data_IF_136331767216
#
_entry.id   IF_136331767216
#
_cell.length_a   1.000
_cell.length_b   1.000
_cell.length_c   1.000
_cell.angle_alpha   90.00
_cell.angle_beta   90.00
_cell.angle_gamma   90.00
#
_symmetry.space_group_name_H-M   'P 1'
#
loop_
_entity.id
_entity.type
_entity.pdbx_description
1 polymer ?
#
# COMPACT_ATOMS: atom_id res chain seq x y z
N UNK A 1 29.53 -55.60 -40.64
CA UNK A 1 28.63 -54.94 -40.04
C UNK A 1 28.96 -54.91 -38.81
N UNK A 2 28.87 -53.99 -37.88
CA UNK A 2 28.96 -54.10 -36.82
C UNK A 2 27.54 -53.10 -36.33
N UNK A 3 26.85 -53.65 -35.05
CA UNK A 3 25.89 -53.28 -34.27
C UNK A 3 26.23 -51.83 -33.32
N UNK A 4 26.05 -50.96 -33.74
CA UNK A 4 25.93 -50.00 -32.69
C UNK A 4 25.00 -49.77 -31.56
N UNK A 5 25.39 -49.94 -29.88
CA UNK A 5 24.79 -50.15 -28.47
C UNK A 5 24.31 -48.72 -28.47
N UNK A 6 23.05 -48.61 -28.15
CA UNK A 6 22.41 -47.80 -27.07
C UNK A 6 22.52 -47.14 -25.99
N UNK A 7 22.80 -46.00 -25.52
CA UNK A 7 23.10 -45.67 -23.99
C UNK A 7 21.92 -45.87 -23.18
N UNK A 8 22.61 -46.92 -22.06
CA UNK A 8 21.66 -47.10 -20.94
C UNK A 8 21.99 -45.60 -20.07
N UNK A 9 20.26 -45.06 -19.59
CA UNK A 9 20.38 -43.83 -18.84
C UNK A 9 20.52 -44.64 -17.53
N UNK A 10 21.29 -44.56 -16.62
CA UNK A 10 21.20 -44.88 -15.37
C UNK A 10 20.21 -43.79 -14.70
N UNK A 11 18.90 -43.57 -14.56
CA UNK A 11 18.32 -42.36 -13.24
C UNK A 11 18.88 -42.49 -12.03
N UNK A 12 19.90 -41.61 -11.19
CA UNK A 12 19.72 -41.57 -9.88
C UNK A 12 18.65 -40.78 -9.75
N UNK A 13 17.51 -41.27 -8.67
CA UNK A 13 16.73 -41.08 -7.83
C UNK A 13 17.57 -40.04 -6.85
N UNK A 14 17.58 -38.29 -6.85
CA UNK A 14 18.05 -37.53 -5.89
C UNK A 14 17.10 -37.89 -4.74
N UNK A 15 17.31 -38.58 -3.91
CA UNK A 15 16.95 -38.37 -1.94
C UNK A 15 17.48 -37.44 -1.21
N UNK A 16 16.88 -36.07 -1.91
CA UNK A 16 16.44 -34.85 -0.87
C UNK A 16 15.10 -34.19 -0.78
N UNK A 17 14.41 -35.07 -0.24
CA UNK A 17 12.99 -35.25 0.23
C UNK A 17 13.19 -34.37 1.66
N UNK A 18 12.45 -33.08 1.69
CA UNK A 18 11.24 -32.50 3.11
C UNK A 18 12.68 -32.04 3.89
N UNK A 19 13.01 -30.56 3.97
CA UNK A 19 13.01 -29.50 4.53
C UNK A 19 12.49 -28.38 4.02
N UNK A 20 11.40 -27.59 3.83
CA UNK A 20 11.82 -26.53 3.24
C UNK A 20 9.75 -25.97 3.07
N UNK A 21 8.77 -25.89 4.28
CA UNK A 21 7.64 -25.40 4.08
C UNK A 21 7.13 -24.80 5.13
N UNK A 22 8.07 -23.69 5.64
CA UNK A 22 7.37 -23.00 7.05
C UNK A 22 8.00 -21.33 6.71
N UNK A 23 8.27 -21.04 5.84
CA UNK A 23 8.91 -19.56 5.37
C UNK A 23 7.85 -18.89 4.87
N UNK A 24 6.99 -19.04 4.34
CA UNK A 24 6.02 -18.41 3.19
C UNK A 24 4.99 -17.80 3.77
N UNK A 25 4.60 -17.98 4.82
CA UNK A 25 3.77 -16.84 5.63
C UNK A 25 3.13 -15.62 5.81
N UNK A 26 4.46 -14.81 6.42
CA UNK A 26 4.90 -13.85 6.74
C UNK A 26 4.74 -12.52 5.78
N UNK A 27 4.57 -12.65 4.15
CA UNK A 27 4.94 -11.61 3.05
C UNK A 27 3.34 -11.17 2.84
N UNK A 28 1.87 -12.07 3.56
CA UNK A 28 0.87 -11.88 2.70
C UNK A 28 -0.23 -11.03 3.29
N UNK A 29 0.33 -10.13 4.43
CA UNK A 29 -0.21 -9.14 5.36
C UNK A 29 -0.06 -7.70 4.61
N UNK A 30 1.37 -7.43 4.65
CA UNK A 30 1.56 -5.74 3.97
C UNK A 30 0.89 -5.34 3.16
N UNK A 31 0.74 -6.49 2.42
CA UNK A 31 -0.20 -5.89 0.58
C UNK A 31 -1.58 -5.84 0.75
N UNK A 32 -2.05 -6.55 1.75
CA UNK A 32 -3.40 -6.34 2.02
C UNK A 32 -4.24 -5.31 2.59
N UNK A 33 -3.04 -4.70 3.72
CA UNK A 33 -3.93 -3.44 4.45
C UNK A 33 -3.31 -1.99 3.26
N UNK A 34 -2.28 -2.09 2.82
CA UNK A 34 -2.14 -1.73 1.62
C UNK A 34 -3.43 -0.64 0.44
N UNK A 35 -3.72 -2.51 0.18
CA UNK A 35 -5.17 -2.29 -0.68
C UNK A 35 -6.22 -2.15 -0.50
N UNK A 36 -6.45 -2.35 1.23
CA UNK A 36 -8.00 -1.64 1.91
C UNK A 36 -7.34 -0.24 2.18
N UNK A 37 -6.35 0.51 2.38
CA UNK A 37 -6.18 1.66 2.62
C UNK A 37 -6.22 2.47 1.20
N UNK A 38 -5.66 2.01 -0.20
CA UNK A 38 -6.23 3.02 -1.39
C UNK A 38 -7.42 2.40 -1.87
N UNK A 39 -8.48 1.59 -1.43
CA UNK A 39 -9.95 1.15 -1.40
C UNK A 39 -10.42 2.37 -1.11
N UNK A 40 -9.98 2.53 0.24
CA UNK A 40 -10.96 3.61 1.09
C UNK A 40 -10.62 4.86 0.82
N UNK A 41 -9.38 5.22 -0.07
CA UNK A 41 -9.13 6.50 -0.38
C UNK A 41 -9.81 6.57 -2.04
N UNK A 42 -10.21 5.62 -2.53
CA UNK A 42 -11.28 5.60 -2.97
C UNK A 42 -12.71 6.17 -2.97
N UNK A 43 -13.12 5.60 -2.25
CA UNK A 43 -14.17 5.39 -1.53
C UNK A 43 -14.77 6.88 -0.87
N UNK A 44 -13.76 6.92 -0.10
CA UNK A 44 -13.94 8.35 0.59
C UNK A 44 -13.77 9.85 -0.54
N UNK A 45 -13.18 9.46 -1.87
CA UNK A 45 -13.21 10.80 -2.73
C UNK A 45 -11.57 11.39 -2.71
N UNK A 46 -11.05 11.21 -2.50
CA UNK A 46 -9.42 11.76 -2.26
C UNK A 46 -9.04 11.66 -3.69
N UNK A 47 -9.02 10.89 -4.61
CA UNK A 47 -8.72 11.19 -5.94
C UNK A 47 -9.55 12.30 -6.89
N UNK A 48 -10.83 12.53 -6.03
CA UNK A 48 -11.09 13.47 -6.83
C UNK A 48 -10.56 15.07 -7.13
N UNK A 49 -9.96 15.40 -6.10
CA UNK A 49 -9.21 16.34 -5.42
C UNK A 49 -7.23 15.90 -5.98
N UNK A 50 -7.44 14.78 -5.72
CA UNK A 50 -5.51 14.49 -5.19
C UNK A 50 -4.84 13.32 -6.35
N UNK A 51 -5.77 13.60 -7.59
CA UNK A 51 -5.24 12.62 -8.80
C UNK A 51 -4.52 13.26 -9.65
N UNK A 52 -3.77 12.36 -10.48
CA UNK A 52 -3.41 12.96 -11.84
C UNK A 52 -3.73 13.14 -12.86
N UNK A 53 -4.16 14.48 -13.10
CA UNK A 53 -3.57 16.04 -12.62
C UNK A 53 -4.86 16.23 -11.43
N UNK A 54 -4.04 17.25 -10.87
CA UNK A 54 -4.66 16.99 -9.24
C UNK A 54 -5.82 18.53 -9.41
N UNK A 55 -7.00 18.04 -8.84
CA UNK A 55 -7.91 19.29 -9.56
C UNK A 55 -7.66 20.83 -8.55
N UNK A 56 -7.57 21.98 -9.44
CA UNK A 56 -7.46 23.44 -8.60
C UNK A 56 -6.20 23.57 -8.01
N UNK A 57 -5.78 23.80 -6.71
CA UNK A 57 -4.83 23.74 -6.10
C UNK A 57 -4.43 22.79 -5.40
N UNK A 58 -5.07 21.72 -5.46
CA UNK A 58 -4.60 20.56 -4.44
C UNK A 58 -3.65 19.48 -4.86
N UNK A 59 -2.42 19.33 -3.70
CA UNK A 59 -1.12 18.72 -4.38
C UNK A 59 -1.61 17.02 -4.99
N UNK A 60 -1.09 16.61 -5.89
CA UNK A 60 -1.27 15.20 -6.15
C UNK A 60 -0.48 14.09 -4.96
N UNK A 61 -1.34 13.15 -4.95
CA UNK A 61 -1.10 11.88 -3.72
C UNK A 61 0.47 11.75 -3.81
N UNK A 62 1.12 11.46 -4.89
CA UNK A 62 2.13 11.69 -4.80
C UNK A 62 3.07 12.88 -4.22
N UNK A 63 3.00 14.26 -4.47
CA UNK A 63 3.23 15.24 -3.59
C UNK A 63 2.97 14.86 -2.26
N UNK A 64 1.66 15.03 -2.01
CA UNK A 64 1.71 14.34 -0.34
C UNK A 64 2.28 13.42 0.03
N UNK A 65 2.89 12.35 -0.37
CA UNK A 65 3.27 11.06 -0.15
C UNK A 65 5.10 11.65 0.26
N UNK A 66 5.84 12.38 -0.87
CA UNK A 66 6.85 12.82 -0.47
C UNK A 66 6.83 13.65 0.59
N UNK A 67 6.26 14.70 0.96
CA UNK A 67 6.12 15.72 2.23
C UNK A 67 5.44 14.84 3.45
N UNK A 68 5.28 13.81 3.21
CA UNK A 68 4.91 13.26 4.80
C UNK A 68 5.57 12.09 4.87
N UNK A 69 5.87 10.99 3.84
CA UNK A 69 6.97 10.60 4.80
C UNK A 69 8.84 11.31 5.38
N UNK A 70 8.37 12.42 5.72
CA UNK A 70 9.55 13.45 6.51
C UNK A 70 8.72 13.16 7.92
N UNK A 71 7.60 13.06 7.91
CA UNK A 71 6.94 13.53 9.49
C UNK A 71 7.19 12.13 10.06
N UNK A 72 7.04 13.03 11.91
CA UNK A 72 6.85 11.90 12.61
C UNK A 72 5.60 11.16 12.56
N UNK A 73 5.41 10.07 13.54
CA UNK A 73 4.26 9.80 13.94
C UNK A 73 2.93 10.73 14.79
N UNK A 74 3.94 12.24 15.68
CA UNK A 74 2.98 12.40 15.80
C UNK A 74 2.63 13.85 15.24
N UNK A 75 3.87 14.13 13.82
CA UNK A 75 3.08 15.13 12.96
C UNK A 75 2.11 14.57 12.48
N UNK A 76 1.73 13.20 11.83
CA UNK A 76 1.01 12.40 11.33
C UNK A 76 -0.22 12.78 12.19
N UNK A 77 -0.33 12.28 13.51
CA UNK A 77 -1.34 12.32 14.40
C UNK A 77 -2.22 13.57 13.94
N UNK A 78 -1.56 14.66 14.49
CA UNK A 78 -2.15 16.24 14.27
C UNK A 78 -2.17 16.43 13.13
N UNK A 79 -1.95 16.29 11.57
CA UNK A 79 -2.49 16.12 10.85
C UNK A 79 -3.54 15.52 10.31
N UNK A 80 -3.86 14.19 10.90
CA UNK A 80 -4.90 13.65 10.79
C UNK A 80 -6.04 14.34 11.62
N UNK A 81 -5.48 14.82 12.14
CA UNK A 81 -6.69 15.80 13.24
C UNK A 81 -7.47 16.88 12.55
N UNK A 82 -6.04 17.61 12.02
CA UNK A 82 -6.36 19.03 11.49
C UNK A 82 -7.31 18.91 9.47
N UNK A 83 -7.22 17.13 9.18
CA UNK A 83 -8.55 16.95 8.57
C UNK A 83 -9.88 16.76 8.65
N UNK A 84 -10.04 16.82 10.07
CA UNK A 84 -11.39 16.25 10.93
C UNK A 84 -11.71 17.85 11.26
N UNK A 85 -11.28 18.79 11.76
CA UNK A 85 -11.26 19.84 11.95
C UNK A 85 -12.37 20.70 11.12
N UNK A 86 -13.49 20.73 11.18
CA UNK A 86 -14.16 21.35 10.58
C UNK A 86 -14.29 23.12 10.51
N UNK A 87 -13.37 23.23 9.47
CA UNK A 87 -13.38 24.84 9.48
C UNK A 87 -14.95 25.04 9.61
N UNK A 88 -15.92 25.83 10.33
CA UNK A 88 -17.03 26.02 10.96
C UNK A 88 -17.61 27.07 8.82
N UNK A 89 -17.07 27.60 8.39
CA UNK A 89 -17.14 28.08 7.32
C UNK A 89 -16.23 27.70 6.21
N UNK A 90 -16.36 26.90 5.12
CA UNK A 90 -16.10 26.48 4.01
C UNK A 90 -14.59 24.91 4.01
N UNK A 91 -15.13 24.18 4.56
CA UNK A 91 -14.36 22.93 4.94
C UNK A 91 -14.25 22.31 3.56
N UNK A 92 -13.48 21.28 3.06
CA UNK A 92 -13.46 19.98 2.05
C UNK A 92 -14.40 19.42 2.65
N UNK A 93 -15.73 18.94 2.11
CA UNK A 93 -17.01 18.46 1.91
C UNK A 93 -15.81 16.49 2.18
N UNK A 94 -15.49 16.39 1.48
CA UNK A 94 -14.69 14.84 1.08
C UNK A 94 -13.68 14.62 2.56
N UNK A 95 -12.89 15.39 3.51
CA UNK A 95 -12.60 15.35 4.84
C UNK A 95 -13.25 15.19 5.55
N UNK A 96 -14.74 16.64 5.83
CA UNK A 96 -15.86 16.36 6.89
C UNK A 96 -15.98 14.98 7.05
N UNK A 97 -16.20 13.79 5.64
CA UNK A 97 -16.68 12.47 6.08
C UNK A 97 -15.65 11.83 6.46
N UNK A 98 -14.63 11.82 6.97
CA UNK A 98 -13.47 10.76 7.49
C UNK A 98 -13.71 11.01 8.82
N UNK A 99 -13.74 9.95 9.67
CA UNK A 99 -13.75 9.62 11.06
C UNK A 99 -12.45 9.99 11.40
N UNK A 100 -11.82 10.22 12.65
CA UNK A 100 -10.71 10.41 12.85
C UNK A 100 -9.47 8.95 12.76
N UNK A 101 -9.85 8.00 13.22
CA UNK A 101 -9.33 6.56 12.56
C UNK A 101 -8.97 6.32 11.03
N UNK A 102 -9.88 7.10 10.42
CA UNK A 102 -9.64 6.92 9.14
C UNK A 102 -8.78 7.81 8.39
N UNK A 103 -8.82 9.20 9.01
CA UNK A 103 -7.86 10.45 8.52
C UNK A 103 -6.61 9.52 9.05
N UNK A 104 -6.43 9.18 10.45
CA UNK A 104 -5.10 8.91 10.32
C UNK A 104 -4.71 7.70 9.86
N UNK A 105 -5.59 6.56 9.46
CA UNK A 105 -5.02 5.61 8.54
C UNK A 105 -4.88 6.39 7.21
N UNK A 106 -5.38 7.03 6.68
CA UNK A 106 -5.18 7.50 5.62
C UNK A 106 -3.57 8.54 5.55
N UNK A 107 -3.60 9.64 5.91
CA UNK A 107 -2.62 10.31 6.40
C UNK A 107 -1.09 9.10 6.44
N UNK A 108 -1.46 8.31 7.57
CA UNK A 108 -0.14 6.79 7.22
C UNK A 108 0.84 6.30 6.02
N UNK A 109 -1.02 6.15 5.92
CA UNK A 109 -0.69 4.95 3.90
C UNK A 109 -0.31 6.28 3.06
N UNK A 110 -0.39 7.16 2.91
CA UNK A 110 0.10 8.32 2.26
C UNK A 110 2.09 8.26 2.75
N UNK A 111 2.11 8.56 4.12
CA UNK A 111 3.34 8.91 4.28
C UNK A 111 4.65 7.48 3.73
N UNK A 112 3.63 6.28 4.11
CA UNK A 112 4.07 5.18 3.53
C UNK A 112 4.38 5.55 2.36
N UNK A 113 3.65 6.09 1.22
CA UNK A 113 4.02 6.03 -0.30
C UNK A 113 2.48 6.03 -1.49
N UNK A 114 1.16 6.27 -0.32
CA UNK A 114 -0.01 5.86 -0.95
C UNK A 114 0.30 4.39 -2.21
N UNK A 115 0.83 3.48 -1.80
CA UNK A 115 1.08 2.45 -2.86
C UNK A 115 0.31 1.45 -2.22
#
# INVERSE_FOLDING_TARGET
>A
MTPLPLPRSRGKLSRWTLTGLAAGLLAATAGGEARADAAMALDKGCLSCHGDPPRGKAPTLAALAQRYAQLSADELTKKAEQLCEHRLLGGVAAHEKLTPEESLRLVRWIAAGAR
#
